data_IF_632486321918
#
_entry.id   IF_632486321918
#
_cell.length_a   1.000
_cell.length_b   1.000
_cell.length_c   1.000
_cell.angle_alpha   90.00
_cell.angle_beta   90.00
_cell.angle_gamma   90.00
#
_symmetry.space_group_name_H-M   'P 1'
#
loop_
_entity.id
_entity.type
_entity.pdbx_description
1 polymer ?
#
# COMPACT_ATOMS: atom_id res chain seq x y z
N UNK A 1 -33.84 4.77 -7.75
CA UNK A 1 -34.75 3.56 -7.69
C UNK A 1 -33.32 2.76 -7.71
N UNK A 2 -32.06 3.15 -8.40
CA UNK A 2 -30.90 2.48 -8.45
C UNK A 2 -30.42 2.34 -7.02
N UNK A 3 -29.96 3.48 -6.76
CA UNK A 3 -29.57 3.52 -5.36
C UNK A 3 -30.46 2.08 -4.09
N UNK A 4 -31.74 1.94 -4.37
CA UNK A 4 -32.29 1.01 -3.79
C UNK A 4 -32.24 -0.43 -3.84
N UNK A 5 -32.12 -0.50 -5.30
CA UNK A 5 -31.77 -1.92 -6.04
C UNK A 5 -30.34 -2.50 -5.50
N UNK A 6 -29.45 -1.27 -5.99
CA UNK A 6 -28.19 -2.09 -5.32
C UNK A 6 -27.77 -2.47 -3.59
N UNK A 7 -28.50 -1.62 -2.94
CA UNK A 7 -28.23 -1.31 -1.75
C UNK A 7 -29.27 -2.79 -1.53
N UNK A 8 -29.98 -3.05 -1.93
CA UNK A 8 -31.10 -4.73 -1.63
C UNK A 8 -30.28 -5.67 -1.77
N UNK A 9 -29.27 -5.98 -2.65
CA UNK A 9 -28.43 -6.88 -3.41
C UNK A 9 -26.59 -6.71 -2.51
N UNK A 10 -27.04 -6.18 -1.84
CA UNK A 10 -25.69 -5.94 -1.21
C UNK A 10 -25.12 -6.99 -0.13
N UNK A 11 -25.82 -7.53 0.62
CA UNK A 11 -25.84 -8.53 1.20
C UNK A 11 -25.20 -9.80 0.89
N UNK A 12 -25.95 -10.23 0.11
CA UNK A 12 -24.99 -11.80 -0.59
C UNK A 12 -23.99 -11.14 -1.84
N UNK A 13 -23.71 -10.01 -2.19
CA UNK A 13 -23.04 -9.63 -3.26
C UNK A 13 -21.21 -9.73 -3.15
N UNK A 14 -20.50 -10.49 -3.38
CA UNK A 14 -18.83 -10.91 -3.20
C UNK A 14 -18.64 -9.52 -3.36
N UNK A 15 -16.77 -9.00 -2.74
CA UNK A 15 -16.61 -8.11 -2.57
C UNK A 15 -16.24 -7.33 -3.57
N UNK A 16 -15.68 -7.87 -4.92
CA UNK A 16 -15.78 -7.56 -6.13
C UNK A 16 -16.44 -6.75 -6.69
N UNK A 17 -17.95 -7.66 -6.62
CA UNK A 17 -19.36 -6.51 -7.35
C UNK A 17 -19.14 -5.16 -6.42
N UNK A 18 -19.41 -5.11 -4.97
CA UNK A 18 -19.92 -4.19 -4.17
C UNK A 18 -18.97 -3.18 -4.32
N UNK A 19 -17.69 -3.83 -4.39
CA UNK A 19 -16.66 -2.70 -4.92
C UNK A 19 -16.96 -2.17 -6.70
N UNK A 20 -17.05 -3.09 -7.67
CA UNK A 20 -17.82 -2.21 -8.34
C UNK A 20 -18.88 -1.46 -8.95
N UNK A 21 -19.63 -1.84 -8.34
CA UNK A 21 -20.92 -0.92 -8.39
C UNK A 21 -21.13 0.24 -6.85
N UNK A 22 -19.59 0.01 -6.13
CA UNK A 22 -19.92 1.01 -5.21
C UNK A 22 -20.93 0.72 -4.02
N UNK A 23 -21.51 0.06 -3.92
CA UNK A 23 -22.68 -0.43 -3.08
C UNK A 23 -22.95 -0.62 -1.88
N UNK A 24 -22.19 -0.47 -1.03
CA UNK A 24 -21.44 -0.33 0.10
C UNK A 24 -21.28 1.50 0.66
N UNK A 25 -21.53 2.11 -0.04
CA UNK A 25 -21.27 3.38 0.20
C UNK A 25 -22.39 4.33 -0.24
N UNK A 26 -22.55 5.54 0.75
CA UNK A 26 -24.10 6.29 0.15
C UNK A 26 -24.71 6.97 -0.80
N UNK A 27 -23.36 6.43 -1.89
CA UNK A 27 -23.90 7.10 -3.13
C UNK A 27 -23.47 6.00 -4.22
N UNK A 28 -24.56 5.06 -4.15
CA UNK A 28 -23.82 3.86 -5.31
C UNK A 28 -23.67 4.03 -6.32
N UNK A 29 -22.97 3.80 -7.38
CA UNK A 29 -22.92 4.52 -8.95
C UNK A 29 -22.21 2.89 -9.98
N UNK A 30 -22.91 2.88 -11.19
CA UNK A 30 -22.80 2.53 -11.86
C UNK A 30 -21.16 2.50 -12.89
N UNK A 31 -20.57 1.18 -13.09
CA UNK A 31 -18.94 1.02 -13.55
C UNK A 31 -18.75 1.52 -14.68
N UNK A 32 -19.09 3.15 -14.80
CA UNK A 32 -19.03 3.53 -16.29
C UNK A 32 -17.62 4.07 -16.46
N UNK A 33 -16.31 3.84 -15.61
CA UNK A 33 -15.36 4.42 -15.69
C UNK A 33 -14.03 3.73 -16.49
N UNK A 34 -13.85 4.49 -17.65
CA UNK A 34 -12.67 4.26 -18.67
C UNK A 34 -11.65 3.82 -18.40
N UNK A 35 -11.36 2.54 -19.17
CA UNK A 35 -9.15 2.04 -18.79
C UNK A 35 -8.42 3.67 -18.35
N UNK A 36 -8.76 4.44 -19.12
CA UNK A 36 -7.74 5.69 -18.64
C UNK A 36 -8.00 6.20 -17.74
N UNK A 37 -9.31 6.16 -16.70
CA UNK A 37 -9.68 6.49 -15.50
C UNK A 37 -8.81 5.32 -14.64
N UNK A 38 -8.65 4.54 -14.89
CA UNK A 38 -8.52 3.43 -13.79
C UNK A 38 -6.87 3.84 -14.04
N UNK A 39 -6.32 4.16 -15.22
CA UNK A 39 -4.59 4.24 -15.20
C UNK A 39 -4.52 5.15 -14.26
N UNK A 40 -4.98 6.14 -14.89
CA UNK A 40 -5.08 7.51 -13.61
C UNK A 40 -4.77 7.26 -12.23
N UNK A 41 -6.04 6.93 -11.75
CA UNK A 41 -5.86 6.39 -9.94
C UNK A 41 -5.10 5.20 -9.56
N UNK A 42 -4.35 4.54 -10.82
CA UNK A 42 -3.08 3.34 -10.08
C UNK A 42 -2.04 4.82 -10.40
N UNK A 43 -1.71 5.73 -10.99
CA UNK A 43 -0.64 7.00 -10.40
C UNK A 43 -0.77 7.19 -9.30
N UNK A 44 -2.53 7.13 -8.38
CA UNK A 44 -2.29 7.93 -7.13
C UNK A 44 -2.02 6.66 -5.86
N UNK A 45 -2.14 5.95 -6.14
CA UNK A 45 -1.85 4.63 -5.22
C UNK A 45 -0.44 3.76 -4.89
N UNK A 46 -0.15 3.96 -3.85
CA UNK A 46 1.04 2.87 -3.45
C UNK A 46 0.82 1.74 -3.43
N UNK A 47 1.43 0.71 -3.88
CA UNK A 47 1.59 -0.55 -4.11
C UNK A 47 1.50 -1.33 -2.72
N UNK A 48 0.91 -0.79 -2.06
CA UNK A 48 0.81 -1.01 -0.43
C UNK A 48 -0.18 -0.28 -0.10
N UNK A 49 -1.27 -0.64 -0.11
CA UNK A 49 -2.68 0.65 1.13
C UNK A 49 -1.70 1.53 2.41
N UNK A 50 -2.03 2.28 2.21
CA UNK A 50 -1.07 3.41 3.56
C UNK A 50 -1.29 2.90 4.63
N UNK A 51 -0.51 3.04 5.37
CA UNK A 51 -0.81 2.45 6.95
C UNK A 51 -1.76 2.98 7.98
N UNK A 52 -1.97 4.12 7.95
CA UNK A 52 -2.95 4.92 8.70
C UNK A 52 -4.39 4.04 8.15
N UNK A 53 -4.78 3.83 6.80
CA UNK A 53 -6.00 3.08 6.22
C UNK A 53 -5.74 1.73 6.69
N UNK A 54 -4.61 1.01 6.65
CA UNK A 54 -4.09 -0.33 6.90
C UNK A 54 -5.08 -0.22 8.38
N UNK A 55 -4.35 0.45 9.34
CA UNK A 55 -4.66 0.33 10.95
C UNK A 55 -6.17 0.39 11.03
N UNK A 56 -7.13 0.97 10.25
CA UNK A 56 -8.69 1.20 10.44
C UNK A 56 -8.92 0.27 10.15
N UNK A 57 -8.75 -0.72 9.26
CA UNK A 57 -9.23 -1.59 8.24
C UNK A 57 -8.51 -3.18 8.59
N UNK A 58 -7.72 -3.03 9.64
CA UNK A 58 -7.60 -4.04 10.07
C UNK A 58 -8.05 -4.84 11.32
N UNK A 59 -8.79 -5.79 11.21
CA UNK A 59 -9.33 -6.10 12.49
C UNK A 59 -8.63 -5.83 13.85
N UNK A 60 -9.53 -5.44 14.70
CA UNK A 60 -9.10 -5.06 16.25
C UNK A 60 -9.25 -6.82 16.83
N UNK A 61 -7.85 -7.00 16.70
CA UNK A 61 -7.75 -9.01 17.50
C UNK A 61 -8.85 -8.98 18.88
N UNK A 62 -9.84 -9.43 19.34
CA UNK A 62 -10.65 -9.36 20.34
C UNK A 62 -10.57 -10.58 21.12
N UNK A 63 -9.33 -11.40 20.54
CA UNK A 63 -8.85 -12.65 21.68
C UNK A 63 -7.45 -12.27 21.95
N UNK A 64 -6.51 -12.55 22.77
CA UNK A 64 -5.26 -12.67 23.50
C UNK A 64 -5.38 -14.41 23.19
N UNK A 65 -4.04 -14.49 22.81
CA UNK A 65 -3.12 -15.28 23.89
C UNK A 65 -3.99 -16.58 23.45
N UNK A 66 -3.83 -17.37 22.15
CA UNK A 66 -3.61 -18.78 21.81
C UNK A 66 -2.67 -18.81 20.51
N UNK A 67 -1.53 -20.04 20.89
CA UNK A 67 -0.63 -19.59 20.05
C UNK A 67 -0.96 -19.94 18.31
N UNK A 68 -0.05 -19.61 17.47
CA UNK A 68 0.11 -19.50 16.07
C UNK A 68 -0.61 -18.55 15.49
N UNK A 69 -1.66 -18.05 15.68
CA UNK A 69 -2.64 -17.01 14.58
C UNK A 69 -2.67 -15.46 14.86
N UNK A 70 -1.18 -14.96 15.16
CA UNK A 70 -1.00 -13.13 14.71
C UNK A 70 -0.79 -13.12 13.22
N UNK A 71 -1.38 -12.55 12.49
CA UNK A 71 -1.29 -12.33 11.37
C UNK A 71 0.47 -12.11 11.34
N UNK A 72 0.92 -13.16 10.77
CA UNK A 72 2.71 -13.13 10.26
C UNK A 72 2.55 -11.93 9.47
N UNK A 73 3.91 -11.35 9.82
CA UNK A 73 4.43 -9.72 8.64
C UNK A 73 3.84 -10.05 7.03
N UNK A 74 4.29 -10.67 6.58
CA UNK A 74 3.82 -11.54 5.44
C UNK A 74 2.12 -11.39 5.06
N UNK A 75 1.39 -11.73 6.00
CA UNK A 75 0.38 -11.65 5.88
C UNK A 75 -0.62 -10.13 5.35
N UNK A 76 0.28 -9.45 6.88
CA UNK A 76 -0.18 -8.01 6.66
C UNK A 76 0.16 -7.23 5.28
N UNK A 77 1.69 -7.28 5.15
CA UNK A 77 1.54 -6.73 3.34
C UNK A 77 1.26 -7.54 2.12
N UNK A 78 0.69 -8.90 2.08
CA UNK A 78 -0.30 -9.32 1.43
C UNK A 78 -1.61 -8.82 1.36
N UNK A 79 -2.20 -8.36 2.56
CA UNK A 79 -3.55 -7.76 2.96
C UNK A 79 -3.68 -6.54 1.93
N UNK A 80 -2.51 -5.91 2.97
CA UNK A 80 -2.06 -4.54 1.90
C UNK A 80 -1.94 -4.19 0.65
N UNK A 81 -1.34 -5.02 0.16
CA UNK A 81 -1.44 -5.24 -1.56
C UNK A 81 -3.08 -5.43 -1.65
N UNK A 82 -3.45 -6.22 -1.65
CA UNK A 82 -4.58 -6.67 -1.81
C UNK A 82 -5.55 -5.69 -1.63
N UNK A 83 -5.41 -5.06 -0.29
CA UNK A 83 -6.67 -3.46 -0.45
C UNK A 83 -6.37 -2.60 -1.68
N UNK A 84 -4.83 -2.22 -1.45
CA UNK A 84 -4.58 -1.35 -2.89
C UNK A 84 -4.66 -1.99 -4.53
N UNK A 85 -4.71 -2.87 -4.69
CA UNK A 85 -5.52 -3.15 -5.71
C UNK A 85 -6.98 -3.39 -5.66
N UNK A 86 -7.50 -3.53 -4.66
CA UNK A 86 -9.25 -3.93 -4.92
C UNK A 86 -9.40 -2.41 -5.10
N UNK A 87 -8.44 -1.14 -4.59
CA UNK A 87 -8.98 0.09 -4.67
C UNK A 87 -9.33 0.39 -6.63
N UNK A 88 -8.86 -0.19 -7.36
CA UNK A 88 -9.07 0.27 -8.54
C UNK A 88 -10.29 -0.57 -8.57
N UNK A 89 -10.83 -1.13 -8.31
CA UNK A 89 -12.03 -1.86 -9.28
C UNK A 89 -12.91 -1.19 -8.79
N UNK A 90 -14.00 -0.01 -7.98
CA UNK A 90 -14.88 0.95 -7.99
C UNK A 90 -15.00 1.67 -9.48
N UNK A 91 -16.12 1.41 -9.62
CA UNK A 91 -16.53 2.02 -11.14
C UNK A 91 -15.83 1.78 -12.27
N UNK A 92 -15.11 1.04 -11.82
CA UNK A 92 -14.36 0.26 -13.35
C UNK A 92 -15.30 -0.62 -14.31
N UNK A 93 -14.54 -1.17 -15.21
CA UNK A 93 -15.02 -1.55 -16.20
C UNK A 93 -15.63 -3.24 -15.77
N UNK A 94 -16.27 -3.84 -16.84
CA UNK A 94 -16.53 -5.01 -16.22
C UNK A 94 -15.47 -6.14 -16.40
N UNK A 95 -14.60 -6.08 -17.24
CA UNK A 95 -13.55 -6.61 -17.75
C UNK A 95 -12.42 -6.68 -16.67
N UNK A 96 -12.27 -5.42 -15.71
CA UNK A 96 -11.47 -5.40 -14.89
C UNK A 96 -11.76 -6.34 -13.24
N UNK A 97 -11.13 -6.89 -13.37
CA UNK A 97 -10.56 -7.73 -11.98
C UNK A 97 -9.31 -7.76 -11.80
N UNK A 98 -9.34 -7.94 -10.72
CA UNK A 98 -8.49 -8.46 -9.53
C UNK A 98 -6.62 -9.07 -10.00
N UNK A 99 -6.68 -9.69 -10.61
CA UNK A 99 -5.74 -10.05 -12.03
C UNK A 99 -5.16 -9.36 -12.90
N UNK A 100 -6.33 -8.39 -13.41
CA UNK A 100 -5.70 -7.15 -14.22
C UNK A 100 -5.44 -6.15 -13.58
N UNK A 101 -5.95 -5.59 -12.17
CA UNK A 101 -5.98 -4.27 -11.52
C UNK A 101 -4.44 -4.29 -10.58
N UNK A 102 -3.92 -5.82 -10.49
CA UNK A 102 -2.59 -5.95 -9.89
C UNK A 102 -1.57 -5.73 -10.30
N UNK A 103 -1.29 -5.83 -11.46
CA UNK A 103 -0.40 -5.43 -12.39
C UNK A 103 -0.13 -3.98 -12.57
N UNK A 104 -1.12 -3.35 -12.68
CA UNK A 104 -0.90 -1.68 -12.37
C UNK A 104 -0.19 -1.11 -11.53
N UNK A 105 0.26 -1.56 -10.04
CA UNK A 105 0.53 -1.42 -9.15
C UNK A 105 1.83 -2.26 -9.03
N UNK A 106 2.30 -2.75 -10.00
CA UNK A 106 3.29 -3.95 -10.08
C UNK A 106 3.26 -4.83 -9.09
N UNK A 107 2.05 -5.08 -8.42
CA UNK A 107 1.83 -6.66 -7.38
C UNK A 107 1.67 -7.56 -8.68
N UNK A 108 2.64 -8.67 -8.42
CA UNK A 108 2.68 -9.56 -9.04
C UNK A 108 2.15 -11.40 -8.67
N UNK A 109 2.25 -10.96 -7.21
CA UNK A 109 1.85 -12.08 -6.31
C UNK A 109 0.15 -12.30 -6.20
N UNK A 110 -0.99 -11.88 -7.14
CA UNK A 110 -2.42 -11.70 -6.88
C UNK A 110 -2.99 -12.91 -6.33
N UNK A 111 -2.87 -14.32 -6.69
CA UNK A 111 -3.71 -15.07 -5.61
C UNK A 111 -3.19 -15.14 -3.83
N UNK A 112 -2.01 -14.84 -3.66
CA UNK A 112 -1.61 -14.74 -2.46
C UNK A 112 -2.01 -13.05 -1.66
N UNK A 113 -2.02 -12.55 -2.27
CA UNK A 113 -2.89 -11.06 -1.72
C UNK A 113 -4.42 -10.74 -1.69
N UNK A 114 -4.79 -11.13 -3.08
CA UNK A 114 -6.41 -11.73 -2.86
C UNK A 114 -6.92 -12.69 -1.56
N UNK A 115 -5.95 -13.87 -1.34
CA UNK A 115 -6.43 -14.64 -0.41
C UNK A 115 -6.00 -13.95 1.09
N UNK A 116 -5.27 -13.24 1.25
CA UNK A 116 -5.33 -12.88 2.66
C UNK A 116 -6.34 -11.79 2.61
N UNK A 117 -6.74 -11.17 1.77
CA UNK A 117 -7.88 -10.31 2.12
C UNK A 117 -9.28 -10.95 2.45
N UNK A 118 -9.90 -12.19 1.57
CA UNK A 118 -10.47 -12.88 1.70
C UNK A 118 -10.41 -13.84 2.76
N UNK A 119 -9.26 -14.10 3.56
CA UNK A 119 -9.43 -14.92 4.73
C UNK A 119 -9.64 -13.95 6.09
N UNK A 120 -9.23 -12.71 6.07
CA UNK A 120 -9.68 -11.15 6.97
C UNK A 120 -10.76 -11.04 6.67
N UNK A 121 -11.81 -11.13 5.48
CA UNK A 121 -13.35 -11.18 5.79
C UNK A 121 -13.95 -12.29 6.20
N UNK A 122 -13.28 -13.58 5.90
CA UNK A 122 -14.17 -14.66 6.29
C UNK A 122 -14.49 -14.67 7.58
N UNK A 123 -12.85 -14.48 8.62
CA UNK A 123 -12.75 -14.27 10.14
C UNK A 123 -13.82 -13.85 10.66
N UNK A 124 -13.61 -12.13 10.30
CA UNK A 124 -14.92 -11.52 11.49
C UNK A 124 -16.28 -11.29 10.81
N UNK A 125 -16.46 -11.75 9.92
CA UNK A 125 -18.30 -12.21 8.77
C UNK A 125 -18.74 -10.36 8.51
N UNK A 126 -17.57 -9.68 8.09
CA UNK A 126 -18.12 -8.00 7.35
C UNK A 126 -17.41 -7.87 6.43
N UNK A 127 -17.85 -8.42 5.33
CA UNK A 127 -17.54 -6.80 4.25
C UNK A 127 -17.87 -6.04 4.16
N UNK A 128 -18.77 -5.44 4.54
CA UNK A 128 -19.35 -3.95 4.46
C UNK A 128 -17.86 -2.93 4.81
N UNK A 129 -17.51 -2.57 6.00
CA UNK A 129 -16.47 -1.81 6.21
C UNK A 129 -15.19 -2.04 4.94
N UNK A 130 -15.04 -2.90 4.60
CA UNK A 130 -13.72 -2.84 4.08
C UNK A 130 -14.15 -2.18 2.23
N UNK A 131 -15.59 -2.79 1.81
CA UNK A 131 -16.30 -2.61 0.50
C UNK A 131 -16.25 -1.22 0.73
N UNK A 132 -17.27 -0.84 1.30
CA UNK A 132 -17.27 0.65 1.65
C UNK A 132 -15.48 1.88 1.74
N UNK A 133 -15.01 1.72 2.78
CA UNK A 133 -13.87 2.41 3.11
C UNK A 133 -13.23 2.26 1.46
N UNK A 134 -12.74 1.23 0.84
CA UNK A 134 -12.34 0.92 -0.19
C UNK A 134 -13.24 2.00 -1.73
N UNK A 135 -14.28 1.62 -1.90
CA UNK A 135 -15.07 2.45 -3.03
C UNK A 135 -14.98 3.44 -2.58
N UNK A 136 -15.25 4.26 -1.34
CA UNK A 136 -15.50 5.80 -1.13
C UNK A 136 -13.93 6.44 -0.95
N UNK A 137 -12.60 5.72 -0.62
CA UNK A 137 -11.55 6.10 -1.24
C UNK A 137 -10.69 6.38 -2.36
N UNK A 138 -11.47 5.16 -3.44
CA UNK A 138 -11.20 5.30 -4.68
C UNK A 138 -11.83 6.61 -5.71
N UNK A 139 -13.27 6.71 -4.89
CA UNK A 139 -14.05 8.21 -5.53
C UNK A 139 -13.20 9.36 -4.90
N UNK A 140 -13.00 9.39 -3.95
CA UNK A 140 -12.16 10.65 -3.14
C UNK A 140 -11.18 10.78 -4.20
N UNK A 141 -10.19 9.67 -4.46
CA UNK A 141 -9.01 9.98 -5.10
C UNK A 141 -9.61 10.66 -6.57
N UNK A 142 -10.51 9.89 -7.30
CA UNK A 142 -10.95 10.44 -8.64
C UNK A 142 -11.09 11.75 -8.87
N UNK A 143 -11.91 12.21 -7.85
CA UNK A 143 -12.26 13.59 -7.36
C UNK A 143 -10.93 14.69 -6.95
N UNK A 144 -10.52 13.98 -6.06
CA UNK A 144 -9.53 14.96 -5.07
C UNK A 144 -8.10 14.99 -5.84
N UNK A 145 -7.73 13.67 -6.26
CA UNK A 145 -6.20 13.29 -6.75
C UNK A 145 -5.50 13.46 -5.68
N UNK A 146 -4.18 12.74 -6.12
CA UNK A 146 -3.07 12.63 -4.47
C UNK A 146 -1.84 13.64 -4.86
N UNK A 147 -1.13 13.98 -4.44
CA UNK A 147 -0.24 15.15 -4.56
C UNK A 147 0.94 13.91 -5.27
N UNK A 148 1.13 13.09 -4.95
CA UNK A 148 2.33 12.07 -5.22
C UNK A 148 1.77 10.99 -6.64
N UNK A 149 2.48 10.95 -7.31
CA UNK A 149 2.93 9.95 -8.74
C UNK A 149 3.34 9.05 -8.33
N UNK A 150 2.52 7.82 -7.79
CA UNK A 150 3.32 6.80 -7.81
C UNK A 150 3.79 5.72 -8.91
N UNK A 151 3.19 5.25 -9.98
CA UNK A 151 3.53 5.38 -11.41
C UNK A 151 4.71 5.77 -11.65
N UNK A 152 4.98 7.43 -11.83
CA UNK A 152 6.48 8.08 -11.87
C UNK A 152 7.44 7.00 -10.87
N UNK A 153 7.16 6.91 -9.73
CA UNK A 153 8.19 6.62 -8.97
C UNK A 153 8.44 5.26 -8.68
N UNK A 154 7.53 4.48 -9.57
CA UNK A 154 8.11 2.80 -9.82
C UNK A 154 8.93 2.84 -10.70
N UNK A 155 8.68 3.71 -11.55
CA UNK A 155 9.32 3.70 -13.11
C UNK A 155 10.30 4.15 -12.83
N UNK A 156 11.01 5.33 -12.02
CA UNK A 156 12.17 5.46 -11.08
C UNK A 156 13.04 5.08 -10.61
N UNK A 157 12.73 4.48 -10.05
CA UNK A 157 13.52 3.58 -8.57
C UNK A 157 12.97 2.13 -8.42
N UNK A 158 13.61 1.67 -9.53
CA UNK A 158 13.44 0.31 -9.87
C UNK A 158 14.23 -0.44 -9.02
N UNK A 159 15.47 -0.25 -8.31
CA UNK A 159 16.41 -1.11 -7.20
C UNK A 159 17.33 -0.19 -6.83
N UNK A 160 18.55 -0.71 -5.87
CA UNK A 160 19.42 0.16 -5.58
C UNK A 160 20.59 0.83 -6.23
N UNK A 161 20.69 0.54 -7.04
CA UNK A 161 21.16 1.50 -7.96
C UNK A 161 20.29 2.48 -8.29
N UNK A 162 19.34 2.79 -8.64
CA UNK A 162 18.59 4.22 -8.74
C UNK A 162 18.22 4.90 -8.12
N UNK A 163 18.90 4.65 -6.04
CA UNK A 163 18.86 5.39 -5.11
C UNK A 163 20.26 5.71 -4.51
N UNK A 164 20.63 6.85 -4.65
CA UNK A 164 21.71 7.63 -3.87
C UNK A 164 21.73 7.24 -2.23
N UNK A 165 22.84 6.71 -1.40
CA UNK A 165 22.85 7.04 -0.12
C UNK A 165 24.37 7.61 0.06
N UNK A 166 23.98 9.11 0.85
CA UNK A 166 25.60 9.70 1.19
C UNK A 166 26.42 8.50 2.23
N UNK A 167 27.37 7.91 1.93
CA UNK A 167 28.07 6.80 2.66
C UNK A 167 29.26 7.93 4.24
N UNK A 168 29.13 8.96 3.73
CA UNK A 168 30.14 10.13 4.57
C UNK A 168 29.06 10.47 5.51
N UNK A 169 28.74 10.78 5.20
CA UNK A 169 27.29 11.84 6.12
C UNK A 169 26.76 10.39 6.88
N UNK A 170 26.27 8.90 6.50
CA UNK A 170 25.94 7.63 7.18
C UNK A 170 27.25 7.21 8.71
N UNK A 171 28.26 7.40 7.41
CA UNK A 171 29.83 7.33 8.68
C UNK A 171 29.62 8.50 9.59
N UNK A 172 29.55 9.23 9.36
CA UNK A 172 29.15 10.46 10.73
C UNK A 172 28.30 10.56 11.26
N UNK A 173 27.21 10.36 11.12
CA UNK A 173 25.95 9.70 11.68
C UNK A 173 26.45 8.45 12.73
N UNK A 174 27.11 7.34 12.46
CA UNK A 174 27.49 6.01 12.85
C UNK A 174 28.27 6.25 14.21
N UNK A 175 29.54 7.29 14.31
CA UNK A 175 30.28 7.85 15.01
C UNK A 175 29.80 8.72 16.36
N UNK A 176 28.84 9.87 15.34
CA UNK A 176 27.84 10.66 16.87
C UNK A 176 27.56 9.71 17.65
N UNK A 177 26.55 8.65 17.13
CA UNK A 177 26.20 7.63 18.00
C UNK A 177 26.69 6.51 18.62
N UNK A 178 27.80 6.99 18.70
CA UNK A 178 28.68 5.12 19.17
C UNK A 178 28.45 4.37 18.78
N UNK A 179 27.68 4.16 17.33
CA UNK A 179 27.29 2.89 17.20
C UNK A 179 28.34 1.95 16.67
N UNK A 180 28.66 0.26 17.26
CA UNK A 180 30.00 -0.46 16.50
C UNK A 180 29.30 -1.16 15.30
N UNK A 181 30.73 -1.23 15.01
CA UNK A 181 30.69 -2.12 13.89
C UNK A 181 29.47 -3.42 14.12
N UNK A 182 28.97 -3.78 15.05
CA UNK A 182 28.51 -5.03 15.09
C UNK A 182 26.66 -4.68 15.35
N UNK A 183 26.63 -3.42 15.08
CA UNK A 183 25.14 -2.84 15.39
C UNK A 183 25.13 -2.20 13.80
N UNK A 184 25.64 -1.51 12.99
CA UNK A 184 25.70 -1.00 11.70
C UNK A 184 24.68 -2.01 10.75
N UNK A 185 23.45 -1.52 10.40
CA UNK A 185 23.19 -2.29 9.24
C UNK A 185 23.97 -2.65 7.94
N UNK A 186 23.51 -3.33 7.64
CA UNK A 186 23.66 -3.54 6.03
C UNK A 186 23.44 -2.43 5.43
N UNK A 187 24.16 -2.43 4.44
CA UNK A 187 24.12 -1.13 3.22
C UNK A 187 22.95 -1.55 2.24
N UNK A 188 22.74 -2.92 1.88
CA UNK A 188 21.68 -3.13 1.40
C UNK A 188 20.69 -3.11 1.68
N UNK A 189 20.41 -3.59 3.24
CA UNK A 189 18.91 -3.09 3.76
C UNK A 189 18.98 -1.72 3.80
N UNK A 190 19.78 -0.47 3.94
CA UNK A 190 19.61 0.77 3.77
C UNK A 190 19.50 1.42 2.71
N UNK A 191 19.90 0.92 1.33
CA UNK A 191 19.48 1.19 -0.19
C UNK A 191 18.03 0.40 0.00
N UNK A 192 17.66 -0.51 0.01
CA UNK A 192 16.14 -1.17 0.23
C UNK A 192 15.15 -0.17 1.21
N UNK A 193 15.39 0.02 2.37
CA UNK A 193 14.60 1.18 2.95
C UNK A 193 14.25 2.19 2.65
N UNK A 194 15.11 2.68 1.59
CA UNK A 194 15.32 3.95 1.08
C UNK A 194 14.46 3.96 -0.31
N UNK A 195 14.19 2.74 -1.24
CA UNK A 195 13.36 2.26 -2.02
C UNK A 195 12.17 2.39 -1.50
N UNK A 196 11.78 1.18 -0.42
CA UNK A 196 10.66 1.18 0.33
C UNK A 196 10.04 2.68 0.55
N UNK A 197 10.76 3.79 1.25
CA UNK A 197 10.56 4.79 1.68
C UNK A 197 9.83 5.93 -0.01
N UNK A 198 10.47 5.39 -0.95
CA UNK A 198 10.36 6.24 -1.97
C UNK A 198 9.06 5.72 -2.84
N UNK A 199 8.79 4.85 -3.18
CA UNK A 199 7.78 3.77 -3.83
C UNK A 199 6.39 3.19 -3.35
N UNK A 200 6.76 3.84 -1.23
CA UNK A 200 5.23 2.70 -0.86
C UNK A 200 5.24 1.14 -1.07
N UNK A 201 6.60 0.66 -1.32
CA UNK A 201 6.69 -0.89 -1.58
C UNK A 201 8.47 -1.34 -1.58
N UNK A 202 8.31 -2.88 -0.97
CA UNK A 202 9.47 -3.14 -1.75
C UNK A 202 9.76 -3.37 -2.99
N UNK A 203 9.99 -3.25 -3.80
CA UNK A 203 10.65 -3.69 -5.25
C UNK A 203 10.09 -4.97 -5.12
N UNK A 204 9.24 -5.17 -6.30
CA UNK A 204 9.35 -6.92 -6.66
C UNK A 204 10.47 -7.27 -7.64
N UNK A 205 11.48 -7.74 -6.63
CA UNK A 205 13.10 -7.85 -7.74
C UNK A 205 12.69 -9.18 -8.62
N UNK A 206 12.46 -9.38 -9.69
CA UNK A 206 12.61 -10.93 -10.70
C UNK A 206 13.74 -11.61 -10.52
N UNK A 207 13.27 -12.84 -9.30
CA UNK A 207 14.24 -14.01 -9.19
C UNK A 207 14.69 -13.75 -7.49
N UNK A 208 14.35 -12.86 -6.61
CA UNK A 208 15.09 -13.16 -5.40
C UNK A 208 14.29 -14.61 -4.53
N UNK A 209 15.10 -15.05 -4.17
CA UNK A 209 14.80 -16.49 -3.39
C UNK A 209 13.70 -16.19 -1.81
N UNK A 210 14.19 -15.06 -1.69
CA UNK A 210 13.55 -14.51 -0.31
C UNK A 210 13.21 -12.78 -0.57
N UNK A 211 11.84 -12.75 0.11
CA UNK A 211 11.52 -11.40 -0.02
C UNK A 211 12.60 -10.32 0.83
N UNK A 212 13.50 -9.57 0.33
CA UNK A 212 14.13 -8.67 1.40
C UNK A 212 13.22 -8.11 2.01
N UNK A 213 12.24 -8.03 1.71
CA UNK A 213 10.81 -7.29 2.89
C UNK A 213 11.36 -8.10 4.11
N UNK A 214 11.25 -9.12 3.96
CA UNK A 214 11.31 -10.18 5.62
C UNK A 214 12.70 -9.57 6.58
N UNK A 215 14.11 -8.79 5.94
CA UNK A 215 14.90 -7.89 6.40
C UNK A 215 14.39 -6.44 6.90
N UNK A 216 13.72 -5.81 5.61
CA UNK A 216 13.41 -4.35 5.83
C UNK A 216 12.48 -4.08 6.97
N UNK A 217 11.46 -5.26 7.39
CA UNK A 217 10.57 -5.23 8.23
C UNK A 217 11.04 -4.85 9.43
N UNK A 218 12.26 -6.05 10.01
CA UNK A 218 12.24 -6.20 11.70
C UNK A 218 13.11 -4.97 11.40
N UNK A 219 13.89 -4.15 10.08
CA UNK A 219 14.82 -2.97 9.91
C UNK A 219 13.66 -1.78 10.66
N UNK A 220 12.44 -2.03 9.57
CA UNK A 220 11.48 -0.66 10.04
C UNK A 220 11.18 -0.47 11.74
N UNK A 221 11.16 -1.59 12.17
CA UNK A 221 10.76 -1.51 13.69
C UNK A 221 11.76 -1.39 14.53
N UNK A 222 12.84 -1.83 14.19
CA UNK A 222 14.57 -1.64 15.06
C UNK A 222 15.33 -0.61 14.87
N UNK A 223 15.08 0.35 13.95
CA UNK A 223 15.67 1.19 13.21
C UNK A 223 15.72 2.19 14.20
N UNK A 224 17.14 3.15 14.92
CA UNK A 224 17.16 4.20 15.49
C UNK A 224 16.03 5.16 14.87
N UNK A 225 15.43 6.08 16.37
CA UNK A 225 15.07 7.58 15.63
C UNK A 225 15.95 8.34 15.14
N UNK A 226 17.49 8.37 15.36
CA UNK A 226 18.13 9.11 14.18
C UNK A 226 18.56 8.47 13.20
N UNK A 227 18.81 7.07 12.90
CA UNK A 227 18.63 6.58 11.52
C UNK A 227 17.45 6.79 10.68
N UNK A 228 16.00 6.40 11.04
CA UNK A 228 15.10 6.61 10.99
C UNK A 228 14.60 7.91 10.10
N UNK A 229 15.95 9.34 11.06
CA UNK A 229 15.32 10.94 10.17
C UNK A 229 16.50 10.68 9.28
N UNK A 230 18.10 9.99 9.02
CA UNK A 230 18.66 10.13 8.26
C UNK A 230 18.55 9.62 6.79
N UNK A 231 17.40 8.54 6.87
CA UNK A 231 17.28 7.76 6.09
C UNK A 231 15.71 8.31 5.27
N UNK A 232 15.01 9.11 6.00
CA UNK A 232 14.38 10.45 5.97
C UNK A 232 14.31 11.45 4.58
N UNK A 233 15.71 11.87 4.96
CA UNK A 233 16.39 12.79 4.42
C UNK A 233 16.57 12.67 3.29
N UNK A 234 17.31 11.72 3.25
CA UNK A 234 18.29 10.90 2.17
C UNK A 234 16.88 10.45 0.89
N UNK A 235 15.81 9.80 1.57
CA UNK A 235 14.67 9.60 0.41
C UNK A 235 14.11 10.96 -0.22
N UNK A 236 13.94 12.20 0.45
CA UNK A 236 13.78 13.73 0.13
C UNK A 236 14.79 14.13 -0.61
N UNK A 237 16.64 13.76 -0.51
CA UNK A 237 16.92 14.14 -1.73
C UNK A 237 17.23 13.59 -2.71
N UNK A 238 16.64 12.03 -2.55
CA UNK A 238 16.97 11.53 -3.88
C UNK A 238 15.34 11.54 -4.88
N UNK A 239 14.81 12.25 -4.26
CA UNK A 239 12.99 12.79 -5.00
C UNK A 239 13.80 14.24 -5.59
N UNK A 240 14.28 15.27 -4.70
CA UNK A 240 15.01 16.53 -5.16
C UNK A 240 15.98 16.46 -6.51
N UNK A 241 16.54 15.20 -6.41
CA UNK A 241 17.68 15.02 -7.44
C UNK A 241 17.14 14.73 -8.86
N UNK A 242 15.99 13.96 -8.84
CA UNK A 242 14.93 13.89 -10.19
C UNK A 242 14.17 14.97 -10.22
N UNK A 243 14.45 16.12 -9.70
CA UNK A 243 13.22 17.27 -9.74
C UNK A 243 11.95 17.01 -8.77
N UNK A 244 11.56 16.46 -8.08
CA UNK A 244 10.14 15.81 -7.88
C UNK A 244 10.04 16.51 -7.04
N UNK A 245 9.08 17.64 -6.73
CA UNK A 245 9.12 18.29 -5.63
C UNK A 245 7.19 18.13 -4.64
N UNK A 246 7.18 16.54 -5.03
CA UNK A 246 5.95 16.19 -4.28
C UNK A 246 6.66 15.59 -2.79
N UNK A 247 5.59 15.51 -1.83
CA UNK A 247 5.79 15.03 -0.71
C UNK A 247 6.57 13.39 -0.15
N UNK A 248 7.13 12.89 0.57
CA UNK A 248 7.87 11.73 0.70
C UNK A 248 6.92 11.28 1.09
N UNK A 249 5.75 11.36 1.66
CA UNK A 249 4.67 10.45 2.52
C UNK A 249 3.23 11.44 2.59
N UNK A 250 2.09 10.71 1.53
CA UNK A 250 1.06 11.32 2.35
C UNK A 250 0.15 9.89 1.80
N UNK A 251 -1.22 10.18 2.76
CA UNK A 251 -2.04 9.24 3.13
C UNK A 251 -3.82 10.06 2.66
N UNK A 252 -4.49 9.28 2.40
CA UNK A 252 -5.67 10.20 1.91
C UNK A 252 -6.32 10.49 3.53
N UNK A 253 -6.84 11.85 3.74
CA UNK A 253 -7.42 12.26 4.64
C UNK A 253 -8.66 11.00 5.55
N UNK A 254 -8.91 11.15 6.39
CA UNK A 254 -9.68 10.43 6.61
C UNK A 254 -11.18 10.82 6.68
N UNK A 255 -11.15 12.37 6.58
CA UNK A 255 -12.71 13.08 6.33
C UNK A 255 -13.61 12.42 4.81
N UNK A 256 -12.47 11.75 4.13
CA UNK A 256 -12.71 11.29 2.46
C UNK A 256 -13.52 10.29 3.20
N UNK A 257 -13.95 9.75 4.08
CA UNK A 257 -14.75 8.51 4.61
C UNK A 257 -15.60 8.44 5.76
N UNK A 258 -16.71 8.25 5.29
CA UNK A 258 -17.68 8.15 6.03
C UNK A 258 -18.43 6.75 6.30
N UNK A 259 -18.18 6.70 7.76
CA UNK A 259 -18.50 5.30 7.97
C UNK A 259 -19.70 4.98 8.94
#
# INVERSE_FOLDING_TARGET
MVSKVLGGLDGDASLHARLRYASATPRPRWPVLSAGAITRRAAMIPAMLWPGWTLRLLPRSRHSAAEDDAPHSATCSSFRRGCASFLLLPGGPPQLNFECASPLLANHSFDTDRSAVERIIYRERGLTPLASVLAQLACALDEHGSPINDTRRRALFTGPESVTLDLDAYTRLRLQHGWSRSYAPRLAVLHWYLLVLLTGEHPAIPGARKPFGWHCTSFRYSAPGPLRAFLRQQAEANLARYGITEPLTWEPPACWVTL
#
